data_IF_595484773483
#
_entry.id   IF_595484773483
#
_cell.length_a   1.000
_cell.length_b   1.000
_cell.length_c   1.000
_cell.angle_alpha   90.00
_cell.angle_beta   90.00
_cell.angle_gamma   90.00
#
_symmetry.space_group_name_H-M   'P 1'
#
loop_
_entity.id
_entity.type
_entity.pdbx_description
1 polymer ?
#
# COMPACT_ATOMS: atom_id res chain seq x y z
N UNK A 1 -12.02 3.00 20.46
CA UNK A 1 -12.15 1.31 21.26
C UNK A 1 -11.72 0.84 20.00
N UNK A 2 -12.47 1.11 18.77
CA UNK A 2 -11.89 -0.02 17.47
C UNK A 2 -10.57 0.31 16.72
N UNK A 3 -10.04 1.01 17.36
CA UNK A 3 -8.45 1.16 16.56
C UNK A 3 -7.77 0.48 17.16
N UNK A 4 -8.09 0.14 18.75
CA UNK A 4 -6.76 -0.50 19.69
C UNK A 4 -6.12 -1.85 19.51
N UNK A 5 -7.31 -2.61 18.81
CA UNK A 5 -6.35 -4.03 18.30
C UNK A 5 -6.55 -4.42 16.33
N UNK A 6 -6.53 -3.25 15.73
CA UNK A 6 -6.11 -3.82 14.30
C UNK A 6 -4.96 -2.97 14.13
N UNK A 7 -3.96 -3.58 12.83
CA UNK A 7 -3.15 -3.50 12.60
C UNK A 7 -2.93 -2.22 11.70
N UNK A 8 -2.08 -1.67 12.04
CA UNK A 8 -2.31 0.29 11.19
C UNK A 8 -0.56 -0.04 10.45
N UNK A 9 -1.07 0.38 9.62
CA UNK A 9 0.59 0.81 8.53
C UNK A 9 0.13 2.21 8.55
N UNK A 10 1.72 3.14 8.17
CA UNK A 10 1.59 4.49 7.73
C UNK A 10 1.40 4.86 6.54
N UNK A 11 1.60 3.83 5.57
CA UNK A 11 0.95 4.62 3.73
C UNK A 11 2.21 5.21 3.47
N UNK A 12 1.94 6.14 2.33
CA UNK A 12 2.73 6.43 1.36
C UNK A 12 2.46 7.99 1.39
N UNK A 13 3.56 8.56 0.63
CA UNK A 13 3.27 10.24 0.00
C UNK A 13 3.95 9.76 -1.07
N UNK A 14 4.39 9.17 -1.88
CA UNK A 14 5.34 9.15 -3.02
C UNK A 14 5.03 9.19 -4.64
N UNK A 15 3.49 9.58 -4.49
CA UNK A 15 2.72 9.82 -5.81
C UNK A 15 2.80 8.54 -6.63
N UNK A 16 3.64 8.82 -7.67
CA UNK A 16 3.75 8.28 -8.93
C UNK A 16 5.45 7.97 -8.84
N UNK A 17 6.18 8.11 -7.81
CA UNK A 17 8.14 8.03 -7.72
C UNK A 17 8.22 6.32 -7.42
N UNK A 18 8.79 5.97 -8.73
CA UNK A 18 9.34 4.53 -8.61
C UNK A 18 10.47 4.51 -7.27
N UNK A 19 10.23 3.74 -6.68
CA UNK A 19 11.46 3.79 -5.46
C UNK A 19 12.57 2.10 -5.88
N UNK A 20 13.80 2.85 -6.61
CA UNK A 20 14.36 1.79 -7.27
C UNK A 20 13.96 0.95 -8.46
N UNK A 21 14.63 -0.43 -8.14
CA UNK A 21 14.39 -1.55 -8.97
C UNK A 21 12.56 -1.57 -8.95
N UNK A 22 11.70 -2.23 -9.81
CA UNK A 22 10.50 -2.34 -9.73
C UNK A 22 10.07 -3.69 -8.52
N UNK A 23 11.23 -4.49 -8.21
CA UNK A 23 10.97 -5.37 -7.64
C UNK A 23 11.11 -4.99 -5.86
N UNK A 24 11.79 -4.06 -6.04
CA UNK A 24 12.24 -3.41 -4.56
C UNK A 24 11.08 -2.93 -4.17
N UNK A 25 10.40 -2.00 -5.18
CA UNK A 25 8.74 -1.14 -5.19
C UNK A 25 8.38 -2.10 -4.57
N UNK A 26 7.77 -2.99 -5.25
CA UNK A 26 6.71 -4.41 -4.62
C UNK A 26 7.20 -4.94 -3.82
N UNK A 27 8.42 -5.48 -3.43
CA UNK A 27 8.49 -5.80 -1.84
C UNK A 27 8.78 -4.62 -0.77
N UNK A 28 8.83 -3.49 -1.03
CA UNK A 28 8.61 -2.01 -0.24
C UNK A 28 6.99 -1.98 0.24
N UNK A 29 6.05 -2.42 -1.10
CA UNK A 29 4.80 -2.68 -0.98
C UNK A 29 4.00 -3.59 0.31
N UNK A 30 4.54 -4.89 -0.28
CA UNK A 30 4.49 -5.77 0.73
C UNK A 30 4.42 -5.67 2.00
N UNK A 31 5.87 -5.01 2.52
CA UNK A 31 5.97 -5.12 3.77
C UNK A 31 5.78 -4.01 4.35
N UNK A 32 4.92 -3.05 3.54
CA UNK A 32 4.47 -2.33 4.46
C UNK A 32 3.05 -2.47 4.50
N UNK A 33 2.14 -3.25 3.98
CA UNK A 33 0.72 -3.35 3.26
C UNK A 33 0.55 -4.49 3.80
N UNK A 34 1.56 -5.83 3.98
CA UNK A 34 0.86 -7.02 4.64
C UNK A 34 0.41 -7.12 5.82
N UNK A 35 -0.83 -7.94 6.25
CA UNK A 35 -1.51 -7.63 7.48
C UNK A 35 -1.77 -6.39 7.95
N UNK A 36 -2.31 -5.21 6.98
CA UNK A 36 -2.47 -4.39 7.50
C UNK A 36 -4.18 -4.12 7.16
N UNK A 37 -4.76 -3.43 8.69
CA UNK A 37 -6.23 -3.27 8.39
C UNK A 37 -6.46 -1.71 7.98
N UNK A 38 -5.60 -0.96 8.89
CA UNK A 38 -5.67 0.48 9.17
C UNK A 38 -4.62 1.41 8.17
N UNK A 39 -4.99 2.20 7.35
CA UNK A 39 -3.88 2.83 6.74
C UNK A 39 -4.28 3.96 7.30
N UNK A 40 -3.00 4.96 7.58
CA UNK A 40 -3.08 6.49 8.45
C UNK A 40 -2.81 7.70 7.29
N UNK A 41 -2.21 7.10 6.21
CA UNK A 41 -1.38 7.76 5.08
C UNK A 41 -2.70 7.58 3.71
N UNK A 42 -2.29 7.66 2.58
CA UNK A 42 -2.43 7.40 1.66
C UNK A 42 -2.09 5.49 1.52
N UNK A 43 -2.50 5.18 0.50
CA UNK A 43 -2.95 3.72 -0.13
C UNK A 43 -2.27 3.71 -1.42
N UNK A 44 -0.97 3.57 -1.58
CA UNK A 44 -0.44 3.96 -2.86
C UNK A 44 0.13 2.74 -3.37
N UNK A 45 -0.39 2.51 -4.76
CA UNK A 45 0.27 1.02 -5.32
C UNK A 45 0.25 1.27 -6.38
N UNK A 46 1.71 1.54 -7.10
CA UNK A 46 1.88 2.02 -8.54
C UNK A 46 3.35 1.11 -8.47
N UNK A 47 3.55 0.91 -10.11
CA UNK A 47 4.47 0.29 -11.01
C UNK A 47 4.13 -1.02 -9.96
N UNK A 48 3.03 -1.74 -10.28
CA UNK A 48 2.76 -3.18 -9.97
C UNK A 48 2.95 -4.18 -11.56
N UNK A 49 2.99 -4.73 -11.57
CA UNK A 49 3.35 -5.76 -12.70
C UNK A 49 2.21 -6.76 -13.00
N UNK A 50 1.35 -6.52 -13.98
CA UNK A 50 0.45 -7.55 -13.99
C UNK A 50 0.11 -8.88 -13.88
N UNK A 51 1.22 -9.43 -13.57
CA UNK A 51 1.17 -11.03 -12.75
C UNK A 51 1.64 -11.01 -11.22
N UNK A 52 1.43 -9.98 -10.75
CA UNK A 52 1.85 -9.57 -9.07
C UNK A 52 0.70 -9.97 -8.05
N UNK A 53 0.77 -10.89 -7.39
CA UNK A 53 0.05 -10.99 -6.56
C UNK A 53 -0.13 -9.82 -4.83
N UNK A 54 -0.92 -9.57 -5.11
CA UNK A 54 -1.77 -8.62 -4.41
C UNK A 54 -2.66 -9.25 -2.88
N UNK A 55 -2.57 -10.30 -2.42
CA UNK A 55 -3.19 -10.96 -1.64
C UNK A 55 -3.08 -10.57 0.16
N UNK A 56 -2.08 -9.94 -0.11
CA UNK A 56 -1.66 -9.30 1.06
C UNK A 56 -1.60 -7.72 1.49
N UNK A 57 -2.42 -7.86 0.11
CA UNK A 57 -3.88 -5.94 0.32
C UNK A 57 -5.19 -6.41 1.50
N UNK A 58 -4.98 -6.67 2.16
CA UNK A 58 -6.41 -6.68 3.35
C UNK A 58 -6.97 -5.50 4.33
N UNK A 59 -6.48 -4.40 3.44
CA UNK A 59 -7.05 -2.93 4.03
C UNK A 59 -8.36 -2.91 4.22
N UNK A 60 -9.08 -2.92 5.09
CA UNK A 60 -10.43 -2.40 5.74
C UNK A 60 -10.68 -0.84 6.28
N UNK A 61 -9.74 -0.49 6.01
CA UNK A 61 -10.47 0.86 6.72
C UNK A 61 -8.72 2.06 6.09
N UNK A 62 -9.61 3.40 5.42
CA UNK A 62 -8.66 4.60 5.03
C UNK A 62 -8.96 5.24 6.07
N UNK A 63 -7.87 6.07 6.97
CA UNK A 63 -8.30 7.22 7.56
C UNK A 63 -8.46 8.85 6.85
N UNK A 64 -7.43 8.92 4.97
CA UNK A 64 -7.46 9.41 4.15
C UNK A 64 -8.55 9.55 3.13
N UNK A 65 -8.97 11.00 2.36
CA UNK A 65 -9.44 10.29 1.16
C UNK A 65 -8.50 9.80 0.13
N UNK A 66 -8.63 8.94 -1.03
CA UNK A 66 -8.12 8.08 -1.55
C UNK A 66 -7.23 9.24 -2.78
N UNK A 67 -5.62 8.37 -2.98
CA UNK A 67 -5.36 8.51 -3.93
C UNK A 67 -4.72 7.38 -4.43
N UNK A 68 -5.32 6.38 -5.14
CA UNK A 68 -4.89 5.07 -6.19
C UNK A 68 -4.35 5.40 -6.97
N UNK A 69 -3.00 5.63 -7.15
CA UNK A 69 -1.95 6.01 -8.32
C UNK A 69 -1.49 4.69 -8.66
N UNK A 70 -2.68 3.95 -9.45
CA UNK A 70 -1.82 2.98 -10.31
C UNK A 70 -1.54 3.52 -11.71
N UNK A 71 -0.40 2.82 -12.08
CA UNK A 71 1.04 2.89 -12.92
C UNK A 71 0.78 1.79 -13.16
N UNK A 72 0.15 1.12 -14.33
CA UNK A 72 0.75 0.26 -15.20
C UNK A 72 1.62 -0.02 -15.71
N UNK A 73 3.01 -0.22 -15.62
CA UNK A 73 4.43 -0.84 -16.53
C UNK A 73 4.40 -1.63 -17.45
#
# INVERSE_FOLDING_TARGET
IFLLSSTVCQGTNNKLTQLGHVEDHFTSLQRMYNNCEVVLSNLEITYVEHNRDLTFLKVSVLIRPILVAMQMG
#
